data_IF_957868532358
#
_entry.id   IF_957868532358
#
_cell.length_a   1.000
_cell.length_b   1.000
_cell.length_c   1.000
_cell.angle_alpha   90.00
_cell.angle_beta   90.00
_cell.angle_gamma   90.00
#
_symmetry.space_group_name_H-M   'P 1'
#
loop_
_entity.id
_entity.type
_entity.pdbx_description
1 polymer ?
#
# COMPACT_ATOMS: atom_id res chain seq x y z
N UNK A 1 11.35 13.99 -2.34
CA UNK A 1 11.31 12.62 -2.37
C UNK A 1 11.56 12.05 -3.94
N UNK A 2 12.54 11.75 -4.49
CA UNK A 2 12.78 11.14 -5.89
C UNK A 2 12.98 10.00 -6.07
N UNK A 3 11.48 8.81 -5.92
CA UNK A 3 11.55 7.32 -6.10
C UNK A 3 11.79 7.20 -7.69
N UNK A 4 12.19 6.12 -7.82
CA UNK A 4 11.88 5.78 -9.50
C UNK A 4 10.82 4.61 -9.65
N UNK A 5 10.13 4.87 -10.49
CA UNK A 5 9.14 3.97 -10.82
C UNK A 5 9.62 2.90 -11.48
N UNK A 6 9.80 1.78 -10.62
CA UNK A 6 10.38 0.49 -11.27
C UNK A 6 9.35 -0.33 -12.55
N UNK A 7 7.56 -0.62 -12.04
CA UNK A 7 6.89 -1.60 -12.76
C UNK A 7 5.51 -1.25 -12.02
N UNK A 8 4.52 -1.02 -13.10
CA UNK A 8 3.33 -1.42 -12.36
C UNK A 8 2.67 -3.00 -12.57
N UNK A 9 2.03 -3.50 -11.80
CA UNK A 9 1.49 -4.45 -12.23
C UNK A 9 -0.11 -3.92 -11.51
N UNK A 10 -0.64 -5.03 -12.90
CA UNK A 10 -2.28 -4.92 -12.99
C UNK A 10 -2.46 -6.45 -12.62
N UNK A 11 -3.71 -6.44 -10.95
CA UNK A 11 -4.12 -7.14 -10.54
C UNK A 11 -5.30 -7.65 -11.24
N UNK A 12 -5.74 -9.16 -10.68
CA UNK A 12 -6.95 -10.10 -11.12
C UNK A 12 -7.97 -9.21 -10.85
N UNK A 13 -8.36 -8.10 -9.63
CA UNK A 13 -9.09 -7.62 -8.82
C UNK A 13 -9.33 -6.14 -9.39
N UNK A 14 -8.97 -5.51 -10.52
CA UNK A 14 -8.53 -4.37 -11.10
C UNK A 14 -7.99 -3.43 -10.42
N UNK A 15 -7.13 -4.12 -9.52
CA UNK A 15 -6.28 -2.69 -8.53
C UNK A 15 -4.97 -2.70 -9.55
N UNK A 16 -4.27 -2.26 -9.82
CA UNK A 16 -3.35 -1.52 -9.54
C UNK A 16 -1.78 -1.83 -8.44
N UNK A 17 -0.81 -2.11 -8.51
CA UNK A 17 0.37 -2.31 -7.55
C UNK A 17 1.45 -1.31 -8.29
N UNK A 18 2.29 -0.57 -8.67
CA UNK A 18 2.95 0.40 -8.47
C UNK A 18 4.25 0.01 -7.46
N UNK A 19 5.40 -0.24 -8.28
CA UNK A 19 6.79 -0.87 -7.27
C UNK A 19 7.61 0.31 -7.70
N UNK A 20 8.29 1.00 -6.45
CA UNK A 20 9.23 2.02 -6.13
C UNK A 20 10.22 2.04 -5.74
N UNK A 21 11.68 2.57 -6.47
CA UNK A 21 12.75 1.79 -6.39
C UNK A 21 13.52 3.74 -5.53
N UNK A 22 12.79 3.85 -3.84
CA UNK A 22 13.15 4.51 -2.81
C UNK A 22 14.71 4.58 -2.29
N UNK A 23 15.42 3.70 -3.14
CA UNK A 23 17.38 3.62 -2.37
C UNK A 23 17.71 4.76 -2.72
N UNK A 24 18.90 4.97 -1.67
CA UNK A 24 19.59 6.48 -1.99
C UNK A 24 21.08 6.26 -0.91
N UNK A 25 22.00 6.54 -1.69
CA UNK A 25 23.34 6.79 -0.41
C UNK A 25 22.99 7.19 0.65
N UNK A 26 23.51 7.16 1.81
CA UNK A 26 23.33 7.58 3.10
C UNK A 26 24.54 8.00 3.42
N UNK A 27 26.17 7.25 3.31
CA UNK A 27 27.33 7.93 3.21
C UNK A 27 28.37 7.10 2.79
N UNK A 28 28.98 7.70 1.93
CA UNK A 28 29.96 7.27 1.31
C UNK A 28 29.79 5.85 -0.05
N UNK A 29 29.97 4.72 0.09
CA UNK A 29 29.30 3.55 -0.45
C UNK A 29 28.34 2.96 0.49
N UNK A 30 27.96 3.22 1.39
CA UNK A 30 27.02 2.68 2.19
C UNK A 30 25.42 3.82 1.83
N UNK A 31 24.66 1.98 1.12
CA UNK A 31 22.99 2.93 0.93
C UNK A 31 21.45 2.55 2.17
N UNK A 32 20.76 2.73 1.59
CA UNK A 32 19.86 2.69 2.06
C UNK A 32 18.92 2.20 0.62
N UNK A 33 19.03 0.63 1.08
CA UNK A 33 18.10 0.20 -0.24
C UNK A 33 16.49 0.18 0.64
N UNK A 34 15.79 0.24 0.06
CA UNK A 34 14.01 0.92 -0.22
C UNK A 34 13.26 0.02 -1.59
N UNK A 35 12.62 -0.59 -1.25
CA UNK A 35 11.29 -0.66 -1.69
C UNK A 35 10.09 -0.78 -1.41
N UNK A 36 8.99 0.30 -1.92
CA UNK A 36 7.81 0.68 -1.82
C UNK A 36 7.05 0.33 -2.75
N UNK A 37 5.88 -0.63 -2.31
CA UNK A 37 4.71 -1.19 -3.44
C UNK A 37 3.36 -0.50 -2.60
N UNK A 38 2.56 -0.21 -3.80
CA UNK A 38 1.84 0.90 -3.88
C UNK A 38 0.74 1.07 -4.37
N UNK A 39 -0.74 0.53 -3.53
CA UNK A 39 -2.34 -0.18 -4.49
C UNK A 39 -3.08 0.67 -3.76
N UNK A 40 -3.96 1.50 -4.71
CA UNK A 40 -5.17 2.28 -4.44
C UNK A 40 -6.33 1.75 -4.61
N UNK A 41 -6.84 1.92 -3.31
CA UNK A 41 -8.48 1.04 -3.55
C UNK A 41 -9.27 2.54 -3.39
N UNK A 42 -9.91 2.49 -4.93
CA UNK A 42 -11.60 3.48 -4.44
C UNK A 42 -12.31 3.57 -3.79
N UNK A 43 -12.85 4.59 -3.06
CA UNK A 43 -13.72 4.25 -2.52
C UNK A 43 -15.12 4.49 -3.00
N UNK A 44 -15.71 3.34 -2.81
CA UNK A 44 -16.77 2.96 -3.67
C UNK A 44 -17.76 1.78 -2.57
N UNK A 45 -19.58 2.48 -3.13
CA UNK A 45 -19.91 1.11 -2.29
C UNK A 45 -19.66 -0.26 -2.23
N UNK A 46 -19.05 -0.85 -3.43
CA UNK A 46 -19.22 -2.08 -3.69
C UNK A 46 -17.56 -2.62 -2.47
N UNK A 47 -16.72 -1.51 -2.10
CA UNK A 47 -16.14 -2.13 -1.11
C UNK A 47 -16.45 -1.98 0.02
N UNK A 48 -17.56 -1.70 0.72
CA UNK A 48 -18.46 -1.81 2.06
C UNK A 48 -19.11 -3.04 2.02
N UNK A 49 -19.63 -2.80 3.41
CA UNK A 49 -20.62 -4.40 3.46
C UNK A 49 -22.29 -3.99 3.68
N UNK A 50 -22.81 -4.70 2.98
CA UNK A 50 -24.39 -4.12 2.89
C UNK A 50 -25.20 -3.85 3.92
N UNK A 51 -24.63 -2.76 4.70
CA UNK A 51 -25.23 -2.08 6.04
C UNK A 51 -25.85 -0.76 5.36
N UNK A 52 -27.21 -0.38 6.26
CA UNK A 52 -28.23 1.00 6.14
C UNK A 52 -26.94 1.69 6.31
N UNK A 53 -25.95 1.90 6.95
CA UNK A 53 -25.16 2.87 7.28
C UNK A 53 -24.01 3.18 6.38
N UNK A 54 -24.28 2.41 5.00
CA UNK A 54 -23.01 2.46 3.91
C UNK A 54 -22.84 3.54 3.52
N UNK A 55 -23.55 4.42 2.88
CA UNK A 55 -23.45 6.27 2.69
C UNK A 55 -22.46 7.39 3.60
N UNK A 56 -22.92 6.67 5.14
CA UNK A 56 -22.78 7.62 5.87
C UNK A 56 -21.09 7.05 6.19
N UNK A 57 -20.90 6.20 6.57
CA UNK A 57 -19.30 5.17 6.07
C UNK A 57 -18.77 5.97 5.12
N UNK A 58 -19.11 5.90 3.54
CA UNK A 58 -18.43 6.34 2.64
C UNK A 58 -17.97 7.65 2.87
N UNK A 59 -19.17 8.76 3.25
CA UNK A 59 -18.76 9.79 3.42
C UNK A 59 -17.55 10.44 4.71
N UNK A 60 -17.40 9.75 5.47
CA UNK A 60 -16.75 9.89 6.54
C UNK A 60 -15.35 9.17 5.64
N UNK A 61 -14.99 8.19 5.75
CA UNK A 61 -14.15 7.69 4.58
C UNK A 61 -13.49 8.72 3.85
N UNK A 62 -14.13 9.03 2.69
CA UNK A 62 -13.66 10.60 2.08
C UNK A 62 -13.31 11.98 2.87
N UNK A 63 -14.26 12.49 3.50
CA UNK A 63 -13.39 13.17 4.02
C UNK A 63 -12.02 12.76 5.17
N UNK A 64 -12.15 11.76 5.17
CA UNK A 64 -10.80 11.65 6.03
C UNK A 64 -9.74 11.12 5.05
N UNK A 65 -9.92 10.29 4.08
CA UNK A 65 -9.08 9.48 2.73
C UNK A 65 -8.72 10.33 1.49
N UNK A 66 -10.18 11.27 1.59
CA UNK A 66 -10.34 11.64 0.02
C UNK A 66 -11.10 10.44 -1.02
N UNK A 67 -10.99 10.11 -2.33
CA UNK A 67 -11.74 9.33 -2.94
C UNK A 67 -11.53 7.82 -3.06
N UNK A 68 -10.32 7.40 -2.46
CA UNK A 68 -9.28 6.56 -2.04
C UNK A 68 -8.69 6.20 -1.03
N UNK A 69 -8.73 4.55 -0.64
CA UNK A 69 -7.35 4.26 0.70
C UNK A 69 -6.57 4.14 -0.16
N UNK A 70 -4.91 4.59 0.30
CA UNK A 70 -4.01 3.84 -0.07
C UNK A 70 -3.21 2.77 0.86
N UNK A 71 -2.76 1.63 0.06
CA UNK A 71 -2.25 0.51 0.80
C UNK A 71 -0.58 1.15 0.25
N UNK A 72 0.49 0.48 1.56
CA UNK A 72 1.37 0.53 1.82
C UNK A 72 2.37 -0.77 2.00
N UNK A 73 3.39 -1.37 1.21
CA UNK A 73 4.02 -2.09 2.01
C UNK A 73 5.35 -1.49 0.93
N UNK A 74 6.07 -1.43 2.50
CA UNK A 74 7.74 -0.83 2.75
C UNK A 74 9.09 -2.19 2.90
N UNK A 75 9.77 -2.41 2.26
CA UNK A 75 10.99 -3.02 2.73
C UNK A 75 11.92 -2.19 2.77
N UNK A 76 12.81 -2.14 3.53
CA UNK A 76 14.24 -1.77 3.54
C UNK A 76 15.34 -2.25 4.29
N UNK A 77 16.32 -1.75 4.05
CA UNK A 77 17.72 -2.72 4.39
C UNK A 77 18.79 -0.42 4.39
N UNK A 78 19.18 -0.87 5.75
CA UNK A 78 20.14 0.29 6.08
C UNK A 78 22.02 -0.36 5.90
N UNK A 79 22.74 0.50 5.45
CA UNK A 79 24.45 0.43 5.09
C UNK A 79 24.65 -0.92 4.63
N UNK A 80 23.72 -0.69 3.61
CA UNK A 80 24.18 -2.08 2.53
C UNK A 80 25.38 -1.47 1.30
N UNK A 81 26.41 -2.23 1.36
CA UNK A 81 27.24 -2.00 0.44
C UNK A 81 26.87 -1.81 -1.00
N UNK A 82 27.23 -0.74 -1.59
CA UNK A 82 26.42 -0.18 -3.07
C UNK A 82 27.26 -1.58 -4.31
N UNK A 83 28.17 -2.10 -3.71
CA UNK A 83 28.28 -3.55 -5.01
C UNK A 83 27.14 -4.49 -4.57
N UNK A 84 26.71 -4.73 -3.30
CA UNK A 84 25.20 -5.59 -2.64
C UNK A 84 24.09 -4.75 -3.16
N UNK A 85 23.94 -3.43 -3.46
CA UNK A 85 22.71 -2.68 -3.56
C UNK A 85 21.68 -3.36 -4.35
N UNK A 86 21.60 -3.72 -5.66
CA UNK A 86 21.07 -4.36 -6.54
C UNK A 86 20.90 -5.87 -6.39
N UNK A 87 21.76 -6.30 -6.04
CA UNK A 87 20.89 -7.86 -5.88
C UNK A 87 20.32 -7.94 -4.91
N UNK A 88 20.33 -6.70 -3.59
CA UNK A 88 19.11 -7.13 -2.31
C UNK A 88 17.83 -6.54 -2.82
N UNK A 89 17.96 -5.24 -3.81
CA UNK A 89 16.70 -4.71 -4.22
C UNK A 89 15.89 -5.44 -5.34
N UNK A 90 16.21 -6.41 -5.96
CA UNK A 90 15.82 -7.36 -6.65
C UNK A 90 15.53 -8.67 -5.90
N UNK A 91 16.16 -9.22 -4.45
CA UNK A 91 15.38 -9.78 -3.80
C UNK A 91 14.01 -9.39 -3.15
N UNK A 92 13.72 -8.41 -2.71
CA UNK A 92 13.17 -7.79 -1.96
C UNK A 92 12.03 -7.33 -3.42
N UNK A 93 11.84 -7.51 -4.53
CA UNK A 93 11.14 -7.70 -5.68
C UNK A 93 10.72 -9.24 -5.49
N UNK A 94 11.63 -9.70 -5.53
CA UNK A 94 11.03 -11.44 -5.72
C UNK A 94 10.32 -11.27 -4.52
N UNK A 95 10.58 -11.37 -3.24
CA UNK A 95 9.95 -11.54 -1.76
C UNK A 95 8.30 -11.08 -1.66
N UNK A 96 8.13 -9.23 -2.97
CA UNK A 96 7.26 -8.71 -2.99
C UNK A 96 6.25 -9.77 -3.95
N UNK A 97 6.82 -9.86 -4.88
CA UNK A 97 6.18 -10.57 -6.00
C UNK A 97 5.67 -12.11 -5.76
N UNK A 98 6.20 -12.79 -4.82
CA UNK A 98 5.68 -14.28 -4.73
C UNK A 98 4.99 -13.90 -2.72
N UNK A 99 5.08 -13.20 -2.51
CA UNK A 99 3.98 -12.97 -1.21
C UNK A 99 3.04 -11.66 -1.04
N UNK A 100 3.75 -10.58 -1.34
CA UNK A 100 2.40 -9.70 -1.20
C UNK A 100 1.35 -9.40 -2.52
N UNK A 101 2.10 -9.82 -3.74
CA UNK A 101 1.62 -9.26 -4.80
C UNK A 101 -0.18 -10.74 -4.84
N UNK A 102 0.38 -11.85 -4.71
CA UNK A 102 -0.88 -12.55 -4.56
C UNK A 102 -2.22 -11.87 -3.64
N UNK A 103 -1.40 -11.96 -2.50
CA UNK A 103 -2.60 -11.08 -0.95
C UNK A 103 -3.26 -9.90 -1.81
N UNK A 104 -2.47 -9.07 -2.74
CA UNK A 104 -3.26 -7.91 -3.27
C UNK A 104 -4.28 -8.15 -3.99
N UNK A 105 -3.86 -9.18 -4.67
CA UNK A 105 -4.47 -9.37 -5.99
C UNK A 105 -6.13 -10.01 -5.71
N UNK A 106 -5.68 -10.73 -4.78
CA UNK A 106 -7.23 -11.36 -3.77
C UNK A 106 -8.55 -10.53 -3.32
N UNK A 107 -9.56 -10.90 -4.43
CA UNK A 107 -11.23 -10.34 -4.33
C UNK A 107 -11.54 -9.56 -3.18
N UNK A 108 -11.09 -10.12 -2.00
CA UNK A 108 -11.69 -9.79 -0.64
C UNK A 108 -10.86 -8.59 -0.40
N UNK A 109 -9.71 -8.35 -0.83
CA UNK A 109 -8.29 -7.07 -0.57
C UNK A 109 -9.29 -5.73 0.08
N UNK A 110 -9.87 -5.60 -1.26
CA UNK A 110 -10.11 -4.11 -1.50
C UNK A 110 -11.34 -4.01 0.29
N UNK A 111 -12.42 -4.68 0.10
CA UNK A 111 -12.77 -4.42 1.25
C UNK A 111 -12.02 -4.93 2.28
N UNK A 112 -11.37 -5.86 2.92
CA UNK A 112 -10.59 -6.21 4.06
C UNK A 112 -10.06 -4.83 4.71
N UNK A 113 -8.99 -4.38 3.38
CA UNK A 113 -8.57 -3.04 3.64
C UNK A 113 -9.52 -2.17 4.34
N UNK A 114 -10.54 -1.44 3.20
CA UNK A 114 -11.21 -0.65 3.85
C UNK A 114 -12.35 -1.02 5.41
N UNK A 115 -12.30 -2.01 5.44
CA UNK A 115 -12.77 -2.89 7.10
C UNK A 115 -11.85 -2.12 7.84
N UNK A 116 -10.41 -2.96 7.74
CA UNK A 116 -9.29 -2.18 8.73
C UNK A 116 -9.36 -0.78 8.99
N UNK A 117 -9.53 0.18 8.07
CA UNK A 117 -9.47 1.26 8.17
C UNK A 117 -10.75 2.09 8.91
N UNK A 118 -12.00 1.56 8.55
CA UNK A 118 -13.31 1.73 9.61
C UNK A 118 -12.90 1.59 11.12
N UNK A 119 -12.14 -0.18 11.33
CA UNK A 119 -11.79 -0.15 12.81
C UNK A 119 -10.75 0.62 13.25
N UNK A 120 -9.65 1.51 12.48
CA UNK A 120 -8.39 2.19 12.75
C UNK A 120 -9.46 3.45 13.31
N UNK A 121 -10.22 3.86 12.53
CA UNK A 121 -10.86 4.85 12.92
C UNK A 121 -11.97 5.45 13.87
N UNK A 122 -12.52 4.24 13.81
CA UNK A 122 -13.85 4.05 15.31
C UNK A 122 -12.37 4.12 16.56
N UNK A 123 -11.58 2.99 16.29
CA UNK A 123 -10.41 3.61 17.83
C UNK A 123 -9.74 4.97 17.70
N UNK A 124 -9.75 5.41 16.68
CA UNK A 124 -8.65 6.55 16.83
C UNK A 124 -9.65 8.20 17.23
N UNK A 125 -11.05 7.97 16.58
CA UNK A 125 -11.89 9.24 16.82
C UNK A 125 -13.24 8.50 16.29
N UNK A 126 -14.22 7.91 17.47
CA UNK A 126 -15.05 7.71 17.48
C UNK A 126 -16.45 8.76 16.70
N UNK A 127 -16.29 9.75 17.50
CA UNK A 127 -16.91 11.33 17.09
C UNK A 127 -17.02 11.18 15.32
N UNK A 128 -16.62 10.79 14.78
CA UNK A 128 -16.57 11.07 13.12
C UNK A 128 -17.93 9.93 12.60
N UNK A 129 -18.62 9.06 13.67
CA UNK A 129 -19.07 8.19 13.23
C UNK A 129 -20.66 8.25 13.89
N UNK A 130 -20.61 9.41 15.09
CA UNK A 130 -22.31 10.12 15.16
C UNK A 130 -22.07 11.45 14.90
#
# INVERSE_FOLDING_TARGET
MSGRLVEIIELDNDLKVEIWDLSRVLAGDRWLVSLEARADVPLAPEVLSSTDEKEKLLEVLRRVYGDKVSYRYKQERHFVDKREKEALFQEFLGILKRNVVPYLSHRDFARRLVASKIRELKARDPRLFF
#
